data_IF_807940596644
#
_entry.id   IF_807940596644
#
_cell.length_a   1.000
_cell.length_b   1.000
_cell.length_c   1.000
_cell.angle_alpha   90.00
_cell.angle_beta   90.00
_cell.angle_gamma   90.00
#
_symmetry.space_group_name_H-M   'P 1'
#
loop_
_entity.id
_entity.type
_entity.pdbx_description
1 polymer ?
#
# COMPACT_ATOMS: atom_id res chain seq x y z
N UNK A 1 27.77 -45.97 91.78
CA UNK A 1 26.39 -45.49 91.62
C UNK A 1 26.05 -44.74 90.08
N UNK A 2 25.65 -44.83 89.70
CA UNK A 2 25.33 -44.64 88.18
C UNK A 2 25.06 -43.06 87.77
N UNK A 3 25.48 -42.58 86.66
CA UNK A 3 25.37 -41.64 86.34
C UNK A 3 25.24 -41.89 84.42
N UNK A 4 23.56 -42.06 83.87
CA UNK A 4 23.43 -42.27 83.03
C UNK A 4 23.47 -40.71 82.17
N UNK A 5 23.92 -40.46 80.91
CA UNK A 5 24.00 -39.33 80.22
C UNK A 5 23.37 -39.86 79.32
N UNK A 6 22.16 -39.00 78.98
CA UNK A 6 20.97 -39.27 77.57
C UNK A 6 21.92 -38.22 76.89
N UNK A 7 21.88 -39.13 75.48
CA UNK A 7 22.68 -38.67 73.73
C UNK A 7 20.77 -37.93 73.41
N UNK A 8 21.09 -36.59 72.96
CA UNK A 8 20.41 -35.67 72.52
C UNK A 8 20.16 -36.09 71.10
N UNK A 9 19.10 -36.74 70.60
CA UNK A 9 18.49 -36.97 69.40
C UNK A 9 17.86 -36.42 68.76
N UNK A 10 18.46 -34.49 68.59
CA UNK A 10 18.27 -33.25 67.91
C UNK A 10 19.08 -32.72 66.84
N UNK A 11 20.04 -33.79 66.68
CA UNK A 11 20.98 -32.45 65.21
C UNK A 11 20.84 -33.58 64.17
N UNK A 12 20.53 -34.90 63.89
CA UNK A 12 21.10 -35.50 62.64
C UNK A 12 19.89 -35.02 61.09
N UNK A 13 18.79 -33.95 61.60
CA UNK A 13 18.33 -34.03 60.15
C UNK A 13 18.00 -32.81 59.50
N UNK A 14 19.16 -31.70 59.68
CA UNK A 14 19.40 -30.31 59.13
C UNK A 14 20.44 -30.03 58.15
N UNK A 15 20.62 -31.44 57.39
CA UNK A 15 21.63 -31.23 56.35
C UNK A 15 21.29 -32.36 54.94
N UNK A 16 19.92 -32.27 54.54
CA UNK A 16 19.66 -32.56 53.43
C UNK A 16 18.54 -31.95 52.61
N UNK A 17 18.43 -30.49 52.23
CA UNK A 17 17.36 -30.28 52.07
C UNK A 17 17.76 -28.55 51.04
N UNK A 18 18.80 -28.54 50.61
CA UNK A 18 19.45 -27.70 50.12
C UNK A 18 20.35 -27.94 48.67
N UNK A 19 19.49 -28.31 48.35
CA UNK A 19 20.09 -28.77 46.45
C UNK A 19 19.13 -28.90 45.34
N UNK A 20 18.39 -28.68 45.35
CA UNK A 20 17.01 -28.62 44.31
C UNK A 20 16.65 -27.41 44.02
N UNK A 21 17.22 -26.01 43.91
CA UNK A 21 16.23 -24.85 43.44
C UNK A 21 17.75 -23.65 42.67
N UNK A 22 18.04 -24.85 42.03
CA UNK A 22 19.12 -23.35 41.09
C UNK A 22 19.07 -24.42 39.47
N UNK A 23 18.23 -23.83 38.87
CA UNK A 23 18.18 -24.39 37.56
C UNK A 23 16.72 -24.18 36.69
N UNK A 24 16.48 -22.77 36.73
CA UNK A 24 15.07 -22.50 35.59
C UNK A 24 15.17 -20.83 36.19
N UNK A 25 16.59 -19.94 35.93
CA UNK A 25 16.08 -18.56 35.53
C UNK A 25 15.97 -18.87 34.05
N UNK A 26 14.50 -18.91 33.52
CA UNK A 26 14.29 -18.69 32.39
C UNK A 26 14.03 -17.10 32.22
N UNK A 27 15.64 -16.75 31.82
CA UNK A 27 16.09 -15.76 30.71
C UNK A 27 14.69 -15.07 30.36
N UNK A 28 13.45 -14.38 30.77
CA UNK A 28 12.63 -13.57 29.50
C UNK A 28 13.53 -12.66 29.06
N UNK A 29 13.62 -12.45 27.92
CA UNK A 29 14.27 -11.93 27.21
C UNK A 29 13.12 -10.41 28.06
N UNK A 30 13.90 -9.45 28.01
CA UNK A 30 12.64 -8.37 28.34
C UNK A 30 12.09 -7.98 26.64
N UNK A 31 11.07 -7.86 26.59
CA UNK A 31 9.97 -7.90 25.82
C UNK A 31 10.51 -6.18 25.54
N UNK A 32 11.09 -5.96 24.21
CA UNK A 32 11.45 -4.82 23.88
C UNK A 32 10.46 -4.18 23.36
N UNK A 33 10.13 -3.00 23.91
CA UNK A 33 9.19 -2.33 23.39
C UNK A 33 9.54 -1.70 21.37
N UNK A 34 8.13 -2.22 21.20
CA UNK A 34 8.21 -1.66 19.88
C UNK A 34 8.36 -0.35 19.37
N UNK A 35 9.28 -0.62 18.20
CA UNK A 35 9.82 0.69 17.70
C UNK A 35 8.53 0.93 16.63
N UNK A 36 7.98 2.38 17.47
CA UNK A 36 7.26 3.02 16.34
C UNK A 36 7.35 3.62 15.24
N UNK A 37 6.70 3.27 13.69
CA UNK A 37 6.82 3.51 12.90
C UNK A 37 5.68 4.04 12.07
N UNK A 38 5.90 5.63 11.59
CA UNK A 38 4.46 6.50 10.72
C UNK A 38 4.78 5.49 9.54
N UNK A 39 3.84 5.34 8.31
CA UNK A 39 3.63 4.89 7.55
C UNK A 39 2.49 5.47 6.67
N UNK A 40 2.85 6.54 6.01
CA UNK A 40 1.71 7.65 5.23
C UNK A 40 0.86 6.54 3.98
N UNK A 41 -0.31 6.90 3.99
CA UNK A 41 -1.50 6.50 2.86
C UNK A 41 -1.89 7.57 2.24
N UNK A 42 -2.85 7.19 1.26
CA UNK A 42 -3.34 8.60 0.47
C UNK A 42 -4.24 8.72 0.68
N UNK A 43 -5.08 7.87 1.48
CA UNK A 43 -6.19 7.76 2.35
C UNK A 43 -6.27 7.28 3.22
N UNK A 44 -7.62 7.12 4.10
CA UNK A 44 -7.67 5.90 5.32
C UNK A 44 -7.11 4.60 5.38
N UNK A 45 -7.01 4.11 6.30
CA UNK A 45 -6.09 2.55 6.26
C UNK A 45 -7.13 1.62 6.01
N UNK A 46 -8.34 2.39 6.68
CA UNK A 46 -9.77 1.09 6.19
C UNK A 46 -10.11 1.14 5.27
N UNK A 47 -9.47 2.10 4.19
CA UNK A 47 -9.70 1.50 2.65
C UNK A 47 -9.66 0.09 1.99
N UNK A 48 -10.28 -0.40 1.48
CA UNK A 48 -9.68 -1.94 0.97
C UNK A 48 -8.44 -1.40 0.09
N UNK A 49 -8.55 -0.80 -0.71
CA UNK A 49 -7.23 -0.46 -1.35
C UNK A 49 -5.77 -0.36 -0.43
N UNK A 50 -5.41 -0.62 1.14
CA UNK A 50 -4.83 -0.30 1.68
C UNK A 50 -4.39 -1.94 2.72
N UNK A 51 -5.86 -3.03 2.49
CA UNK A 51 -6.17 -4.37 3.10
C UNK A 51 -4.56 -5.08 2.90
N UNK A 52 -3.86 -5.03 2.15
CA UNK A 52 -2.24 -5.65 2.78
C UNK A 52 -1.66 -5.20 3.60
N UNK A 53 -1.65 -3.88 4.00
CA UNK A 53 -0.91 -3.37 5.07
C UNK A 53 -1.69 -3.26 6.44
N UNK A 54 -3.02 -3.16 5.99
CA UNK A 54 -4.13 -3.00 7.50
C UNK A 54 -3.55 -4.47 7.92
N UNK A 55 -3.88 -5.68 7.10
CA UNK A 55 -3.90 -7.43 7.19
C UNK A 55 -2.45 -7.81 7.85
N UNK A 56 -1.36 -7.01 7.51
CA UNK A 56 -0.25 -7.30 7.65
C UNK A 56 -0.11 -6.82 9.58
N UNK A 57 -0.73 -5.71 9.86
CA UNK A 57 -0.74 -5.10 11.31
C UNK A 57 -1.71 -6.07 11.83
N UNK A 58 -3.09 -6.28 11.64
CA UNK A 58 -4.29 -7.17 12.02
C UNK A 58 -3.20 -8.40 12.65
N UNK A 59 -2.69 -9.47 11.75
CA UNK A 59 -2.02 -10.72 12.03
C UNK A 59 -0.75 -10.47 13.02
N UNK A 60 -0.35 -9.32 13.09
CA UNK A 60 0.84 -8.99 14.30
C UNK A 60 2.51 -9.00 13.08
N UNK A 61 2.17 -8.97 11.57
CA UNK A 61 3.38 -8.94 11.06
C UNK A 61 4.55 -7.84 11.09
N UNK A 62 3.93 -6.70 11.62
CA UNK A 62 4.63 -5.81 12.31
C UNK A 62 5.39 -6.23 13.63
N UNK A 63 4.44 -6.34 14.32
CA UNK A 63 5.19 -6.69 15.66
C UNK A 63 6.00 -7.79 15.70
N UNK A 64 5.88 -8.56 15.18
CA UNK A 64 6.58 -9.67 14.83
C UNK A 64 8.02 -9.00 14.78
N UNK A 65 8.27 -8.02 13.27
CA UNK A 65 9.26 -7.80 12.84
C UNK A 65 10.05 -6.58 14.15
N UNK A 66 9.05 -6.64 14.92
CA UNK A 66 9.69 -5.45 16.18
C UNK A 66 9.31 -4.12 16.29
N UNK A 67 7.96 -3.66 15.26
CA UNK A 67 7.56 -2.18 14.90
C UNK A 67 5.80 -2.26 15.41
N UNK A 68 5.81 -1.03 15.77
CA UNK A 68 3.92 -0.78 16.18
C UNK A 68 4.34 0.09 14.83
N UNK A 69 3.82 -0.16 13.73
CA UNK A 69 2.99 0.55 12.60
C UNK A 69 1.73 1.17 12.85
N UNK A 70 2.30 2.94 12.71
CA UNK A 70 1.16 3.63 12.68
C UNK A 70 0.38 4.13 11.05
N UNK A 71 -0.11 4.26 10.67
CA UNK A 71 -0.87 5.02 9.44
C UNK A 71 -1.69 6.00 9.71
N UNK A 72 -0.99 7.19 8.50
CA UNK A 72 -1.43 8.37 8.79
C UNK A 72 -1.40 8.40 7.13
N UNK A 73 -3.04 9.50 7.30
CA UNK A 73 -3.03 9.95 6.27
C UNK A 73 -2.64 11.02 5.11
N UNK A 74 -2.06 11.27 4.26
CA UNK A 74 -1.58 12.47 3.35
C UNK A 74 -2.53 12.38 2.62
N UNK A 75 -2.27 13.73 1.46
CA UNK A 75 -2.89 14.25 0.63
C UNK A 75 -3.17 13.73 -0.69
N UNK A 76 -2.40 12.14 -0.78
CA UNK A 76 -2.13 11.63 -2.05
C UNK A 76 -0.38 10.88 -2.34
N UNK A 77 -0.62 10.51 -3.64
CA UNK A 77 0.64 9.29 -3.76
C UNK A 77 1.90 10.67 -3.76
N UNK A 78 2.20 12.00 -4.34
CA UNK A 78 3.20 12.93 -4.63
C UNK A 78 3.31 13.57 -3.24
N UNK A 79 2.29 14.11 -2.40
CA UNK A 79 2.72 14.61 -1.14
C UNK A 79 3.01 13.25 -0.14
N UNK A 80 2.96 12.40 -0.39
CA UNK A 80 3.24 10.57 0.53
C UNK A 80 4.91 11.11 0.08
N UNK A 81 4.92 11.02 -1.19
CA UNK A 81 6.26 11.26 -1.76
C UNK A 81 7.31 12.34 -1.13
N UNK A 82 6.74 13.65 -1.36
CA UNK A 82 6.97 14.28 -0.73
C UNK A 82 7.95 14.40 0.85
N UNK A 83 6.95 13.72 1.49
CA UNK A 83 7.33 14.04 3.39
C UNK A 83 7.73 12.93 3.59
N UNK A 84 7.87 11.60 2.46
CA UNK A 84 9.03 10.33 3.21
C UNK A 84 10.38 10.87 2.77
N UNK A 85 10.06 11.65 1.44
CA UNK A 85 11.54 12.37 0.90
C UNK A 85 12.28 13.39 2.30
N UNK A 86 11.19 14.09 2.80
CA UNK A 86 11.88 15.00 3.52
C UNK A 86 11.56 14.74 4.98
N UNK A 87 12.35 13.14 5.06
CA UNK A 87 12.08 12.88 6.29
C UNK A 87 11.11 12.41 7.32
N UNK A 88 9.83 13.47 7.36
CA UNK A 88 8.56 12.94 7.79
C UNK A 88 8.06 12.15 8.64
N UNK A 89 8.44 11.00 7.40
CA UNK A 89 8.01 9.35 7.54
C UNK A 89 8.71 9.02 6.97
N UNK A 90 9.11 7.54 7.51
CA UNK A 90 10.24 6.86 7.14
C UNK A 90 10.02 5.99 5.48
N UNK A 91 8.31 5.53 6.11
CA UNK A 91 7.90 4.54 5.09
C UNK A 91 6.57 5.76 4.19
N UNK A 92 5.97 5.38 3.01
CA UNK A 92 4.46 5.90 2.09
C UNK A 92 4.33 4.54 1.12
N UNK A 93 3.14 4.55 1.03
CA UNK A 93 2.26 3.76 -0.17
C UNK A 93 2.32 4.76 -1.38
N UNK A 94 2.75 4.56 -2.38
CA UNK A 94 2.41 5.54 -3.35
C UNK A 94 1.99 4.60 -4.91
N UNK A 95 1.92 5.42 -6.00
CA UNK A 95 2.20 4.61 -6.68
C UNK A 95 3.76 4.54 -7.33
N UNK A 96 4.55 3.96 -8.12
CA UNK A 96 5.87 3.32 -8.35
C UNK A 96 6.00 4.57 -9.26
N UNK A 97 5.42 5.33 -10.02
CA UNK A 97 5.78 7.04 -10.68
C UNK A 97 6.18 7.78 -9.60
N UNK A 98 5.82 7.65 -8.63
CA UNK A 98 6.18 8.86 -7.90
C UNK A 98 7.55 9.59 -7.57
N UNK A 99 8.23 8.49 -7.59
CA UNK A 99 9.71 8.84 -7.55
C UNK A 99 10.20 9.74 -9.21
N UNK A 100 9.72 9.18 -10.13
CA UNK A 100 9.76 9.90 -11.63
C UNK A 100 9.38 11.53 -11.12
N UNK A 101 8.59 11.74 -10.64
CA UNK A 101 7.94 13.09 -10.83
C UNK A 101 8.68 13.85 -9.62
N UNK A 102 8.82 13.88 -8.42
CA UNK A 102 9.71 14.43 -7.36
C UNK A 102 10.77 14.10 -7.32
N UNK A 103 11.68 13.60 -7.81
CA UNK A 103 13.32 13.46 -7.96
C UNK A 103 13.62 14.52 -8.92
N UNK A 104 12.90 14.92 -9.83
CA UNK A 104 13.55 15.97 -10.38
C UNK A 104 13.13 17.09 -9.57
N UNK A 105 12.74 17.21 -8.74
CA UNK A 105 12.17 18.67 -8.15
C UNK A 105 13.40 18.35 -6.90
N UNK A 106 14.48 17.53 -6.91
CA UNK A 106 15.51 17.62 -5.70
C UNK A 106 14.88 16.45 -4.41
N UNK A 107 13.97 16.11 -4.50
CA UNK A 107 13.23 15.23 -3.55
C UNK A 107 13.54 13.55 -3.59
N UNK A 108 14.78 13.38 -2.56
CA UNK A 108 15.19 11.88 -2.81
C UNK A 108 14.47 10.98 -2.19
N UNK A 109 13.72 10.21 -3.15
CA UNK A 109 13.15 9.22 -2.58
C UNK A 109 13.52 7.82 -3.61
N UNK A 110 13.28 6.37 -3.57
CA UNK A 110 13.05 5.02 -3.93
C UNK A 110 11.83 4.55 -3.69
N UNK A 111 11.50 3.62 -5.29
CA UNK A 111 10.27 2.50 -4.68
C UNK A 111 11.50 1.29 -4.15
N UNK A 112 11.23 0.70 -3.03
CA UNK A 112 11.91 0.06 -2.24
C UNK A 112 11.14 -1.84 -2.18
N UNK A 113 9.63 -1.28 -2.53
CA UNK A 113 9.07 -2.67 -3.27
C UNK A 113 7.86 -2.32 -3.89
N UNK A 114 7.51 -3.00 -4.85
CA UNK A 114 5.86 -3.05 -5.57
C UNK A 114 5.12 -3.67 -4.94
N UNK A 115 3.53 -3.52 -5.06
CA UNK A 115 2.60 -4.11 -4.44
C UNK A 115 1.91 -5.04 -5.14
N UNK A 116 2.19 -4.66 -6.87
CA UNK A 116 1.60 -5.59 -8.10
C UNK A 116 1.91 -5.30 -9.09
N UNK A 117 1.68 -5.72 -10.66
CA UNK A 117 2.42 -5.78 -11.80
C UNK A 117 1.33 -5.28 -12.83
N UNK A 118 0.34 -4.73 -12.65
CA UNK A 118 -0.83 -4.14 -13.10
C UNK A 118 -0.72 -2.57 -12.96
N UNK A 119 -1.63 -2.01 -13.19
CA UNK A 119 -2.17 -0.55 -12.89
C UNK A 119 -3.63 -0.13 -11.66
N UNK A 120 -2.61 0.52 -11.12
CA UNK A 120 -3.90 0.82 -10.01
C UNK A 120 -5.08 1.12 -10.32
N UNK A 121 -4.85 2.51 -11.27
CA UNK A 121 -6.16 3.09 -12.21
C UNK A 121 -6.94 2.28 -12.96
N UNK A 122 -8.34 2.60 -12.84
CA UNK A 122 -8.95 2.20 -13.69
C UNK A 122 -10.18 3.45 -14.02
N UNK A 123 -10.12 4.18 -15.41
CA UNK A 123 -11.29 4.95 -15.80
C UNK A 123 -12.60 4.02 -15.32
N UNK A 124 -13.39 4.52 -14.63
CA UNK A 124 -14.92 3.91 -14.74
C UNK A 124 -15.80 4.83 -15.55
N UNK A 125 -16.56 4.90 -16.69
CA UNK A 125 -17.34 5.53 -17.04
C UNK A 125 -19.09 4.83 -17.22
N UNK A 126 -20.22 5.51 -17.22
CA UNK A 126 -21.47 5.71 -17.54
C UNK A 126 -21.60 5.38 -18.49
N UNK A 127 -22.45 4.06 -18.82
CA UNK A 127 -22.36 3.82 -20.52
C UNK A 127 -23.59 4.62 -21.10
N UNK A 128 -24.63 5.05 -20.10
CA UNK A 128 -26.19 6.44 -20.02
C UNK A 128 -25.44 7.28 -20.53
N UNK A 129 -23.89 7.65 -20.68
CA UNK A 129 -23.61 8.80 -21.34
C UNK A 129 -23.28 8.74 -22.89
N UNK A 130 -23.50 7.65 -23.48
CA UNK A 130 -22.53 7.06 -24.89
C UNK A 130 -21.43 6.92 -24.87
N UNK A 131 -20.67 6.47 -23.53
CA UNK A 131 -19.14 6.06 -23.19
C UNK A 131 -19.24 4.78 -23.59
N UNK A 132 -17.90 4.67 -24.54
CA UNK A 132 -17.91 3.02 -24.61
C UNK A 132 -16.41 2.86 -25.25
N UNK A 133 -15.51 4.21 -25.30
CA UNK A 133 -14.52 4.17 -25.45
C UNK A 133 -13.61 5.21 -25.15
N UNK A 134 -12.27 5.20 -24.59
CA UNK A 134 -11.50 6.82 -24.34
C UNK A 134 -11.79 7.72 -25.33
N UNK A 135 -12.26 7.80 -26.38
CA UNK A 135 -12.26 9.02 -27.11
C UNK A 135 -13.81 9.60 -27.00
N UNK A 136 -14.67 8.83 -26.64
CA UNK A 136 -15.90 9.23 -26.04
C UNK A 136 -15.62 9.89 -24.56
N UNK A 137 -14.59 9.83 -24.40
CA UNK A 137 -14.18 10.73 -22.79
C UNK A 137 -14.10 12.37 -23.45
N UNK A 138 -14.17 13.07 -24.82
CA UNK A 138 -13.90 14.33 -24.88
C UNK A 138 -15.53 15.42 -24.82
N UNK A 139 -15.10 16.36 -23.93
CA UNK A 139 -16.01 17.49 -23.60
C UNK A 139 -16.92 16.44 -22.33
N UNK A 140 -16.54 15.18 -22.07
CA UNK A 140 -16.64 15.17 -20.35
C UNK A 140 -16.83 15.24 -19.41
N UNK A 141 -16.99 14.94 -18.33
CA UNK A 141 -16.80 15.77 -16.84
C UNK A 141 -16.40 14.44 -16.20
N UNK A 142 -14.84 14.01 -15.52
CA UNK A 142 -13.91 13.11 -15.02
C UNK A 142 -13.80 13.54 -13.74
N UNK A 143 -14.26 12.54 -12.21
CA UNK A 143 -13.95 13.33 -10.99
C UNK A 143 -12.55 12.36 -10.71
N UNK A 144 -11.81 12.71 -10.18
CA UNK A 144 -10.63 12.62 -9.46
C UNK A 144 -10.00 12.67 -8.17
N UNK A 145 -9.41 11.86 -7.64
CA UNK A 145 -9.42 12.24 -5.65
C UNK A 145 -8.71 13.51 -5.82
N UNK A 146 -7.66 13.90 -6.58
CA UNK A 146 -6.83 14.95 -6.42
C UNK A 146 -5.58 15.10 -7.72
N UNK A 147 -5.42 16.06 -7.54
CA UNK A 147 -4.53 16.87 -8.82
C UNK A 147 -2.93 16.36 -8.16
N UNK A 148 -3.04 15.88 -6.95
CA UNK A 148 -1.99 15.52 -6.34
C UNK A 148 -1.27 13.88 -6.37
N UNK A 149 -2.18 13.26 -6.79
CA UNK A 149 -2.25 12.06 -6.99
C UNK A 149 -1.75 11.45 -8.85
N UNK A 150 -0.93 10.20 -8.82
CA UNK A 150 -0.12 9.86 -9.62
C UNK A 150 -1.83 9.79 -11.04
N UNK A 151 -2.55 8.59 -10.14
CA UNK A 151 -3.47 8.60 -11.20
C UNK A 151 -4.26 9.66 -11.80
N UNK A 152 -4.09 10.86 -11.45
CA UNK A 152 -4.37 12.28 -12.04
C UNK A 152 -3.61 12.28 -13.61
N UNK A 153 -2.34 12.22 -13.21
CA UNK A 153 -1.12 12.35 -14.82
C UNK A 153 -0.89 11.20 -15.57
N UNK A 154 -1.27 9.73 -14.86
CA UNK A 154 -1.94 8.40 -15.57
C UNK A 154 -3.20 8.85 -16.62
N UNK A 155 -4.11 9.77 -16.12
CA UNK A 155 -5.41 10.24 -16.65
C UNK A 155 -5.17 10.61 -17.79
N UNK A 156 -4.06 11.63 -17.59
CA UNK A 156 -4.13 12.67 -18.65
C UNK A 156 -2.83 11.96 -19.65
N UNK A 157 -2.32 11.38 -19.58
CA UNK A 157 -1.20 10.70 -20.80
C UNK A 157 -2.56 9.52 -21.24
N UNK A 158 -2.91 8.69 -20.61
CA UNK A 158 -4.38 8.12 -21.15
C UNK A 158 -4.95 8.50 -21.91
N UNK A 159 -5.78 9.85 -21.88
CA UNK A 159 -6.51 10.84 -22.78
C UNK A 159 -5.22 11.45 -24.09
N UNK A 160 -4.08 11.73 -23.53
CA UNK A 160 -3.31 11.94 -24.44
C UNK A 160 -2.81 10.63 -25.72
N UNK A 161 -3.11 9.69 -25.13
CA UNK A 161 -2.60 8.61 -25.93
C UNK A 161 -3.58 8.19 -27.41
N UNK A 162 -5.23 9.11 -27.12
CA UNK A 162 -5.99 8.71 -27.97
C UNK A 162 -6.57 10.23 -28.58
N UNK A 163 -5.23 11.40 -28.43
CA UNK A 163 -5.42 13.01 -29.33
C UNK A 163 -6.55 13.46 -28.37
N UNK A 164 -6.98 13.45 -26.96
CA UNK A 164 -7.30 14.47 -25.83
C UNK A 164 -6.72 14.92 -25.02
N UNK A 165 -6.54 16.26 -25.70
CA UNK A 165 -5.86 17.08 -24.48
C UNK A 165 -6.12 17.02 -23.43
N UNK A 166 -5.65 17.97 -22.65
CA UNK A 166 -5.83 18.02 -21.18
C UNK A 166 -6.69 19.27 -20.64
N UNK A 167 -7.14 19.56 -21.97
CA UNK A 167 -8.84 20.52 -21.54
C UNK A 167 -9.57 20.37 -22.51
N UNK A 168 -9.38 19.04 -23.29
CA UNK A 168 -10.55 18.58 -24.26
C UNK A 168 -11.86 17.69 -23.13
N UNK A 169 -11.21 17.70 -21.68
CA UNK A 169 -12.23 17.22 -20.77
C UNK A 169 -11.91 17.76 -19.57
N UNK A 170 -13.01 18.04 -18.75
CA UNK A 170 -13.68 18.94 -17.54
C UNK A 170 -12.75 17.68 -16.60
N UNK A 171 -11.73 17.69 -16.27
CA UNK A 171 -11.43 16.93 -14.85
C UNK A 171 -11.23 17.54 -13.69
N UNK A 172 -11.94 16.84 -12.51
CA UNK A 172 -12.04 18.10 -11.61
C UNK A 172 -11.92 17.05 -9.99
N UNK A 173 -11.02 17.55 -9.07
CA UNK A 173 -10.93 17.18 -8.42
C UNK A 173 -11.32 17.38 -6.84
N UNK A 174 -12.04 16.36 -6.60
CA UNK A 174 -13.45 16.01 -5.75
C UNK A 174 -13.05 15.57 -4.20
N UNK A 175 -12.32 15.19 -4.00
CA UNK A 175 -11.43 14.12 -2.60
C UNK A 175 -12.21 12.90 -2.78
N UNK A 176 -11.46 12.23 -1.77
CA UNK A 176 -12.20 10.64 -1.99
C UNK A 176 -13.84 10.51 -1.98
N UNK A 177 -14.07 11.65 -1.25
CA UNK A 177 -15.77 10.38 -0.96
C UNK A 177 -16.55 11.21 -2.07
N UNK A 178 -16.14 12.16 -3.25
CA UNK A 178 -16.71 12.80 -4.20
C UNK A 178 -16.74 12.29 -5.61
N UNK A 179 -15.44 11.09 -5.97
CA UNK A 179 -14.97 10.70 -6.89
C UNK A 179 -16.05 9.70 -7.06
N UNK A 180 -16.57 8.48 -6.23
CA UNK A 180 -17.63 7.81 -6.84
C UNK A 180 -18.74 8.28 -6.25
N UNK A 181 -19.38 9.50 -5.37
CA UNK A 181 -20.55 9.73 -4.91
C UNK A 181 -20.97 10.75 -6.11
N UNK A 182 -20.31 11.68 -7.20
CA UNK A 182 -20.30 12.23 -8.35
C UNK A 182 -20.68 11.52 -9.50
N UNK A 183 -20.23 10.44 -9.48
CA UNK A 183 -20.23 9.47 -10.99
C UNK A 183 -21.83 8.79 -10.53
N UNK A 184 -22.19 8.34 -9.19
CA UNK A 184 -22.97 7.70 -9.28
C UNK A 184 -24.26 8.46 -8.96
N UNK A 185 -24.03 9.64 -8.83
CA UNK A 185 -25.35 10.80 -8.63
C UNK A 185 -25.00 11.29 -10.20
N UNK A 186 -24.65 10.52 -11.11
CA UNK A 186 -24.94 11.53 -12.65
C UNK A 186 -24.20 13.10 -12.59
N UNK A 187 -23.71 13.43 -11.74
CA UNK A 187 -22.96 15.02 -11.81
C UNK A 187 -21.79 14.63 -12.88
N UNK A 188 -21.35 13.98 -12.88
CA UNK A 188 -20.02 13.39 -13.74
C UNK A 188 -20.05 12.60 -14.84
N UNK A 189 -19.54 11.98 -15.53
CA UNK A 189 -19.65 11.36 -16.91
C UNK A 189 -18.68 9.94 -16.46
N UNK A 190 -17.77 10.14 -15.91
CA UNK A 190 -16.31 9.51 -15.65
C UNK A 190 -15.54 9.89 -14.13
N UNK A 191 -14.84 8.88 -13.57
CA UNK A 191 -14.30 8.66 -12.13
C UNK A 191 -13.08 8.25 -13.00
N UNK A 192 -11.93 8.63 -12.62
CA UNK A 192 -10.64 7.57 -12.19
C UNK A 192 -11.09 6.45 -11.11
N UNK A 193 -10.98 5.83 -10.88
CA UNK A 193 -11.24 4.79 -9.57
C UNK A 193 -9.63 3.64 -9.66
N UNK A 194 -9.69 3.40 -8.26
CA UNK A 194 -9.27 1.75 -7.65
C UNK A 194 -10.12 0.35 -8.06
N UNK A 195 -9.40 -0.30 -8.08
CA UNK A 195 -10.12 -1.46 -7.69
C UNK A 195 -11.59 -1.67 -7.12
N UNK A 196 -11.39 -1.11 -6.09
CA UNK A 196 -12.25 -0.99 -4.70
C UNK A 196 -13.50 -0.16 -5.19
N UNK A 197 -13.25 1.17 -5.97
CA UNK A 197 -14.25 2.12 -6.10
C UNK A 197 -14.82 1.97 -7.79
N UNK A 198 -14.19 0.83 -8.43
CA UNK A 198 -14.99 0.37 -9.80
C UNK A 198 -15.96 -0.73 -9.16
N UNK A 199 -15.94 -1.84 -8.31
CA UNK A 199 -17.19 -2.27 -7.79
C UNK A 199 -18.11 -1.42 -7.28
N UNK A 200 -17.39 -0.59 -6.56
CA UNK A 200 -18.77 0.43 -5.38
C UNK A 200 -19.62 1.49 -6.75
N UNK A 201 -18.98 1.96 -7.62
CA UNK A 201 -19.58 2.58 -9.17
C UNK A 201 -20.35 1.80 -9.62
N UNK A 202 -20.22 0.29 -9.45
CA UNK A 202 -20.87 -1.06 -10.33
C UNK A 202 -21.89 -1.23 -9.53
N UNK A 203 -21.92 -1.20 -8.38
CA UNK A 203 -23.11 -1.89 -7.60
C UNK A 203 -24.10 -0.05 -7.77
N UNK A 204 -23.37 0.84 -7.57
CA UNK A 204 -24.40 2.16 -7.62
C UNK A 204 -25.42 2.28 -8.83
N UNK A 205 -24.78 2.14 -9.77
CA UNK A 205 -25.55 2.34 -11.06
C UNK A 205 -25.49 1.38 -12.38
N UNK A 206 -25.04 0.44 -11.72
CA UNK A 206 -25.29 -1.30 -12.79
C UNK A 206 -24.22 -1.39 -13.83
N UNK A 207 -24.75 -1.11 -15.27
CA UNK A 207 -23.79 -1.16 -16.23
C UNK A 207 -22.76 0.10 -16.34
N UNK A 208 -21.38 0.02 -16.61
CA UNK A 208 -20.36 0.70 -16.54
C UNK A 208 -19.38 0.63 -17.77
N UNK A 209 -19.26 1.16 -18.36
CA UNK A 209 -17.33 1.14 -19.09
C UNK A 209 -16.48 1.31 -18.18
N UNK A 210 -15.11 0.08 -18.03
CA UNK A 210 -14.12 0.16 -17.48
C UNK A 210 -12.74 -0.05 -18.47
N UNK A 211 -12.23 1.01 -18.22
CA UNK A 211 -10.88 1.25 -18.82
C UNK A 211 -9.97 1.56 -18.39
N UNK A 212 -9.14 0.35 -17.74
CA UNK A 212 -7.98 0.35 -16.89
C UNK A 212 -6.71 0.74 -17.73
N UNK A 213 -6.05 1.90 -17.05
CA UNK A 213 -4.96 2.48 -17.27
C UNK A 213 -3.59 1.58 -18.22
N UNK A 214 -3.85 0.99 -18.08
CA UNK A 214 -2.47 -0.03 -18.61
C UNK A 214 -2.56 -0.35 -19.90
N UNK A 215 -4.19 0.10 -20.46
CA UNK A 215 -4.24 -1.16 -21.64
C UNK A 215 -3.59 0.58 -22.57
N UNK A 216 -3.82 1.66 -22.35
CA UNK A 216 -3.56 3.08 -22.84
C UNK A 216 -2.26 3.39 -22.87
N UNK A 217 -1.53 3.28 -21.27
CA UNK A 217 0.01 3.87 -21.20
C UNK A 217 0.48 2.84 -20.11
N UNK A 218 1.91 3.23 -20.40
CA UNK A 218 2.41 2.39 -19.09
C UNK A 218 2.18 3.12 -18.04
N UNK A 219 2.11 1.76 -16.60
CA UNK A 219 1.56 2.12 -15.41
C UNK A 219 2.46 1.24 -14.53
N UNK A 220 1.98 2.01 -13.49
CA UNK A 220 2.54 0.74 -12.32
C UNK A 220 1.55 0.79 -10.89
N UNK A 221 1.97 -0.11 -10.04
CA UNK A 221 0.99 -1.05 -8.92
C UNK A 221 0.94 0.39 -8.03
N UNK A 222 0.73 0.14 -6.94
CA UNK A 222 1.14 0.73 -5.72
C UNK A 222 2.46 0.13 -5.21
N UNK A 223 3.57 1.24 -4.66
CA UNK A 223 4.71 0.41 -4.34
C UNK A 223 4.85 1.48 -2.81
N UNK A 224 5.54 0.93 -2.04
CA UNK A 224 6.47 1.23 -1.03
C UNK A 224 7.84 2.28 -1.31
N UNK A 225 7.41 3.12 -0.98
CA UNK A 225 8.71 4.49 -1.25
C UNK A 225 9.19 4.55 0.20
N UNK A 226 10.46 4.68 -0.02
CA UNK A 226 11.56 5.03 1.18
C UNK A 226 12.71 6.18 0.74
N UNK A 227 13.06 7.24 1.44
CA UNK A 227 13.94 8.14 1.41
C UNK A 227 15.22 7.15 0.82
N UNK A 228 16.57 8.36 -0.08
CA UNK A 228 17.62 7.94 0.18
C UNK A 228 18.67 7.86 1.07
N UNK A 229 18.55 8.69 1.72
CA UNK A 229 18.93 8.49 3.45
C UNK A 229 18.56 6.98 4.57
N UNK A 230 16.87 7.05 4.47
CA UNK A 230 16.60 5.40 4.64
C UNK A 230 16.99 4.46 5.05
N UNK A 231 17.19 4.32 3.09
CA UNK A 231 17.83 2.90 2.23
C UNK A 231 19.19 2.54 2.86
N UNK A 232 20.02 4.20 3.10
CA UNK A 232 21.25 3.81 2.96
C UNK A 232 21.62 3.22 4.45
N UNK A 233 21.28 4.49 5.42
CA UNK A 233 21.28 4.59 6.63
C UNK A 233 20.82 3.05 8.32
N UNK A 234 19.66 2.65 7.21
CA UNK A 234 18.60 1.72 7.61
C UNK A 234 18.05 0.53 7.00
N UNK A 235 19.18 -0.14 6.25
CA UNK A 235 18.82 -1.10 5.11
C UNK A 235 18.02 -2.46 5.99
N UNK A 236 18.50 -2.77 6.97
CA UNK A 236 17.79 -3.91 7.61
C UNK A 236 15.80 -3.50 8.54
N UNK A 237 15.94 -2.39 8.83
CA UNK A 237 14.80 -1.65 9.10
C UNK A 237 13.96 -1.40 7.85
N UNK A 238 14.47 -0.97 6.52
CA UNK A 238 13.54 -1.13 5.28
C UNK A 238 13.22 -2.34 5.37
N UNK A 239 14.23 -3.43 5.13
CA UNK A 239 13.99 -4.81 4.68
C UNK A 239 12.79 -5.67 5.36
N UNK A 240 13.15 -5.08 6.72
CA UNK A 240 11.79 -5.80 7.70
C UNK A 240 10.44 -5.29 7.75
N UNK A 241 10.34 -3.84 7.10
CA UNK A 241 9.63 -3.17 7.33
C UNK A 241 8.39 -3.89 5.92
N UNK A 242 9.87 -3.70 5.05
CA UNK A 242 8.90 -4.37 3.53
C UNK A 242 8.19 -5.73 3.22
N UNK A 243 9.32 -6.66 3.88
CA UNK A 243 8.75 -8.04 4.21
C UNK A 243 7.71 -8.35 5.03
N UNK A 244 7.50 -7.47 6.26
CA UNK A 244 5.85 -7.80 6.61
C UNK A 244 5.03 -7.20 6.04
N UNK A 245 5.24 -6.13 5.24
CA UNK A 245 4.40 -5.41 4.39
C UNK A 245 3.60 -6.29 3.14
N UNK A 246 4.76 -7.29 2.32
CA UNK A 246 4.83 -8.40 1.67
C UNK A 246 3.62 -9.62 2.09
N UNK A 247 3.98 -10.13 3.19
CA UNK A 247 3.38 -10.90 3.82
C UNK A 247 1.74 -10.70 3.75
N UNK A 248 1.79 -9.49 4.24
CA UNK A 248 0.08 -8.76 3.92
C UNK A 248 -0.29 -9.13 2.51
N UNK A 249 -0.04 -8.70 1.92
CA UNK A 249 -0.02 -8.88 0.44
C UNK A 249 -0.20 -10.48 0.36
N UNK A 250 0.70 -11.14 0.58
CA UNK A 250 0.72 -12.45 0.08
C UNK A 250 -0.73 -13.52 0.95
N UNK A 251 -1.07 -13.40 1.70
CA UNK A 251 -1.85 -13.39 2.61
C UNK A 251 -3.21 -12.43 2.10
N UNK A 252 -3.38 -11.57 1.40
CA UNK A 252 -4.51 -11.46 0.43
C UNK A 252 -4.32 -12.44 -0.90
N UNK A 253 -3.38 -12.47 -1.55
CA UNK A 253 -3.65 -13.27 -3.17
C UNK A 253 -3.91 -14.50 -2.93
N UNK A 254 -2.79 -14.73 -1.84
CA UNK A 254 -3.34 -16.49 -1.86
C UNK A 254 -4.45 -16.97 -1.35
N UNK A 255 -5.24 -16.53 -0.29
CA UNK A 255 -6.88 -16.67 -0.03
C UNK A 255 -7.85 -15.72 0.15
N UNK A 256 -8.29 -14.78 -0.84
CA UNK A 256 -9.06 -13.66 -0.98
C UNK A 256 -10.50 -13.62 0.03
N UNK A 257 -10.67 -15.43 0.09
CA UNK A 257 -11.76 -15.57 0.77
C UNK A 257 -11.70 -15.57 2.22
N UNK A 258 -10.95 -16.10 2.67
CA UNK A 258 -10.17 -15.87 4.44
C UNK A 258 -9.71 -14.50 4.90
N UNK A 259 -9.10 -13.81 3.90
CA UNK A 259 -8.62 -12.50 3.75
C UNK A 259 -10.21 -11.42 3.51
N UNK A 260 -10.67 -11.83 3.41
CA UNK A 260 -12.09 -11.02 3.11
C UNK A 260 -13.25 -11.01 4.66
N UNK A 261 -12.84 -12.19 5.05
CA UNK A 261 -13.33 -12.42 6.76
C UNK A 261 -12.46 -12.15 7.48
N UNK A 262 -11.18 -12.02 7.41
CA UNK A 262 -10.19 -11.41 8.04
C UNK A 262 -10.24 -9.69 8.20
N UNK A 263 -10.63 -9.38 7.14
CA UNK A 263 -10.72 -7.74 6.99
C UNK A 263 -12.12 -7.19 7.65
N UNK A 264 -12.95 -8.24 7.63
CA UNK A 264 -14.17 -7.69 7.99
C UNK A 264 -14.00 -7.30 9.47
N UNK A 265 -13.65 -8.46 10.06
CA UNK A 265 -12.91 -8.40 11.32
C UNK A 265 -12.46 -7.53 12.25
N UNK A 266 -10.99 -7.08 11.35
CA UNK A 266 -10.22 -5.73 11.74
C UNK A 266 -11.07 -4.45 11.69
N UNK A 267 -12.22 -4.09 10.33
CA UNK A 267 -12.61 -3.58 10.24
C UNK A 267 -13.79 -3.10 10.50
N UNK A 268 -14.66 -2.73 11.46
CA UNK A 268 -15.82 -2.76 11.54
C UNK A 268 -16.89 -2.19 10.50
N UNK A 269 -16.52 -1.21 9.83
CA UNK A 269 -16.77 -0.38 8.88
C UNK A 269 -17.61 -1.23 7.43
N UNK A 270 -16.79 -2.56 7.43
CA UNK A 270 -17.03 -3.31 6.63
C UNK A 270 -18.42 -4.77 7.15
N UNK A 271 -18.55 -4.47 8.67
CA UNK A 271 -18.95 -5.80 9.18
C UNK A 271 -20.26 -6.04 8.07
N UNK A 272 -20.68 -7.70 8.46
CA UNK A 272 -21.71 -8.03 7.69
C UNK A 272 -21.72 -7.89 5.95
N UNK A 273 -20.27 -7.56 5.23
CA UNK A 273 -20.24 -6.97 3.88
C UNK A 273 -18.96 -7.64 3.41
N UNK A 274 -18.79 -9.26 3.55
CA UNK A 274 -17.77 -10.27 3.47
C UNK A 274 -17.76 -10.43 1.73
N UNK A 275 -18.89 -10.68 1.33
CA UNK A 275 -19.03 -11.00 -0.30
C UNK A 275 -18.89 -9.58 -0.82
N UNK A 276 -18.43 -8.32 -0.64
CA UNK A 276 -18.70 -6.92 -1.49
C UNK A 276 -16.83 -7.34 -1.15
N UNK A 277 -16.14 -7.38 0.25
CA UNK A 277 -14.73 -7.49 0.21
C UNK A 277 -14.12 -8.57 -0.40
N UNK A 278 -14.84 -9.53 -0.79
CA UNK A 278 -13.67 -10.88 -1.41
C UNK A 278 -14.01 -10.10 -3.09
N UNK A 279 -15.35 -9.49 -3.50
CA UNK A 279 -15.25 -9.43 -4.87
C UNK A 279 -14.13 -8.43 -4.93
N UNK A 280 -13.85 -7.64 -4.30
CA UNK A 280 -13.03 -6.22 -4.29
C UNK A 280 -11.62 -6.78 -4.21
N UNK A 281 -11.02 -7.57 -3.17
CA UNK A 281 -10.01 -8.53 -3.57
C UNK A 281 -9.47 -9.04 -4.52
N UNK A 282 -10.60 -9.99 -5.38
CA UNK A 282 -10.36 -10.52 -6.40
C UNK A 282 -10.38 -9.28 -7.24
N UNK A 283 -10.92 -8.56 -7.59
CA UNK A 283 -10.78 -7.49 -8.63
C UNK A 283 -9.17 -6.92 -7.97
N UNK A 284 -9.15 -6.29 -7.04
CA UNK A 284 -7.46 -6.39 -6.57
C UNK A 284 -6.86 -7.07 -6.92
N UNK A 285 -6.92 -8.49 -6.72
CA UNK A 285 -5.56 -9.12 -7.63
C UNK A 285 -5.48 -9.55 -9.34
N UNK A 286 -6.85 -9.46 -9.43
CA UNK A 286 -6.70 -9.52 -10.77
C UNK A 286 -6.28 -8.28 -11.95
N UNK A 287 -6.57 -6.98 -11.13
CA UNK A 287 -6.18 -5.84 -12.10
C UNK A 287 -4.73 -5.17 -11.76
N UNK A 288 -4.64 -5.98 -10.06
CA UNK A 288 -3.26 -4.72 -9.72
C UNK A 288 -2.09 -5.56 -9.41
N UNK A 289 -2.65 -6.48 -8.69
CA UNK A 289 -1.31 -7.41 -7.92
C UNK A 289 -0.55 -8.57 -8.71
N UNK A 290 -1.50 -9.06 -9.65
CA UNK A 290 -1.01 -10.40 -10.46
C UNK A 290 -0.11 -9.08 -11.80
N UNK A 291 0.59 -10.03 -12.41
CA UNK A 291 1.33 -9.53 -13.95
C UNK A 291 2.76 -9.13 -13.96
N UNK A 292 3.25 -9.25 -12.90
CA UNK A 292 4.69 -9.10 -12.66
C UNK A 292 5.80 -10.00 -13.20
N UNK A 293 6.69 -9.65 -14.03
CA UNK A 293 7.73 -10.63 -14.64
C UNK A 293 8.41 -11.66 -13.31
N UNK A 294 8.85 -10.70 -12.22
CA UNK A 294 9.16 -11.06 -11.23
C UNK A 294 8.19 -10.42 -9.90
N UNK A 295 7.97 -11.57 -9.15
CA UNK A 295 6.99 -10.70 -8.11
C UNK A 295 7.74 -10.02 -6.98
N UNK A 296 7.11 -8.85 -6.95
CA UNK A 296 7.16 -7.54 -5.60
C UNK A 296 8.31 -6.99 -6.21
N UNK A 297 9.52 -7.16 -7.46
CA UNK A 297 10.33 -6.25 -7.87
C UNK A 297 9.86 -5.04 -8.88
N UNK A 298 10.65 -3.97 -9.08
CA UNK A 298 10.38 -3.21 -10.36
C UNK A 298 11.10 -3.10 -11.21
N UNK A 299 9.89 -3.37 -12.35
CA UNK A 299 10.59 -3.15 -13.85
C UNK A 299 11.22 -1.88 -14.32
N UNK A 300 12.38 -1.83 -14.85
CA UNK A 300 13.65 -0.68 -15.06
C UNK A 300 12.70 -0.15 -16.31
N UNK A 301 12.20 -1.10 -17.03
CA UNK A 301 11.69 -0.94 -18.58
C UNK A 301 10.58 -0.05 -18.31
N UNK A 302 9.41 -0.10 -17.30
CA UNK A 302 7.84 0.27 -17.31
C UNK A 302 8.72 1.76 -17.04
N UNK A 303 9.48 1.67 -15.87
CA UNK A 303 9.88 3.24 -15.39
C UNK A 303 10.15 3.80 -16.36
N UNK A 304 11.04 3.54 -17.32
CA UNK A 304 11.74 4.32 -18.50
C UNK A 304 10.92 4.72 -19.13
N UNK A 305 9.81 3.99 -19.42
CA UNK A 305 8.57 3.85 -20.42
C UNK A 305 7.71 5.37 -19.62
N UNK A 306 7.43 5.02 -18.32
CA UNK A 306 7.01 6.29 -17.80
C UNK A 306 7.24 7.77 -17.91
N UNK A 307 9.12 7.51 -17.63
CA UNK A 307 9.30 8.49 -17.58
C UNK A 307 9.59 9.22 -18.66
N UNK A 308 9.42 8.82 -20.35
CA UNK A 308 9.50 9.24 -21.45
C UNK A 308 8.22 9.85 -21.75
N UNK A 309 6.87 9.18 -21.47
CA UNK A 309 5.44 9.63 -21.67
C UNK A 309 5.32 10.87 -20.73
N UNK A 310 6.20 11.19 -18.97
CA UNK A 310 5.84 12.35 -18.32
C UNK A 310 6.68 13.53 -18.79
N UNK A 311 7.69 13.21 -19.27
CA UNK A 311 8.10 13.91 -20.47
C UNK A 311 7.80 15.10 -21.31
N UNK A 312 7.66 14.03 -22.27
CA UNK A 312 6.49 14.67 -23.50
C UNK A 312 4.79 14.94 -22.66
N UNK A 313 4.74 14.77 -21.82
CA UNK A 313 3.30 15.85 -21.21
C UNK A 313 3.94 16.89 -20.33
N UNK A 314 5.27 17.19 -20.15
CA UNK A 314 5.87 18.17 -19.67
C UNK A 314 5.53 18.07 -18.12
N UNK A 315 5.59 17.05 -17.50
CA UNK A 315 5.57 16.39 -16.21
C UNK A 315 6.68 16.83 -15.29
N UNK A 316 7.55 16.15 -16.09
CA UNK A 316 8.90 16.14 -15.92
C UNK A 316 9.82 16.96 -16.74
N UNK A 317 10.86 17.92 -16.45
CA UNK A 317 11.62 18.26 -17.29
C UNK A 317 12.93 17.68 -18.09
N UNK A 318 13.52 16.39 -17.37
CA UNK A 318 14.07 16.15 -17.90
C UNK A 318 14.23 15.06 -17.45
N UNK A 319 15.30 13.63 -18.11
CA UNK A 319 15.63 12.41 -18.11
C UNK A 319 16.82 12.16 -16.77
N UNK A 320 16.14 11.33 -15.94
CA UNK A 320 17.23 10.77 -14.91
C UNK A 320 17.17 9.48 -15.09
N UNK A 321 18.83 8.80 -14.77
CA UNK A 321 18.74 7.25 -14.79
C UNK A 321 17.55 6.32 -13.94
N UNK A 322 17.57 5.72 -14.57
CA UNK A 322 16.54 4.91 -13.91
C UNK A 322 16.29 3.94 -12.87
N UNK A 323 17.68 3.67 -12.35
CA UNK A 323 18.44 2.87 -11.05
C UNK A 323 18.49 3.93 -9.85
N UNK A 324 17.57 5.20 -10.16
CA UNK A 324 18.25 6.44 -9.22
C UNK A 324 16.62 6.04 -8.62
N UNK A 325 15.80 5.59 -9.50
CA UNK A 325 14.02 5.96 -9.37
C UNK A 325 13.54 4.74 -8.27
N UNK A 326 14.07 3.10 -7.71
CA UNK A 326 14.05 2.22 -7.01
C UNK A 326 15.37 1.50 -6.85
N UNK A 327 14.89 0.15 -6.09
CA UNK A 327 15.83 -0.19 -5.37
C UNK A 327 14.95 -1.86 -5.66
N UNK A 328 15.25 -2.90 -5.69
CA UNK A 328 15.31 -4.84 -5.57
C UNK A 328 15.96 -4.92 -3.81
N UNK A 329 16.67 -4.27 -3.81
CA UNK A 329 17.67 -5.12 -2.79
C UNK A 329 16.50 -5.47 -1.23
N UNK A 330 15.43 -5.40 -1.18
CA UNK A 330 14.75 -5.75 -0.32
C UNK A 330 13.52 -7.02 -0.47
N UNK A 331 13.55 -7.17 -1.45
CA UNK A 331 12.85 -8.10 -2.22
C UNK A 331 13.53 -9.10 -2.38
N UNK A 332 12.77 -10.43 -1.96
CA UNK A 332 13.05 -11.79 -1.68
C UNK A 332 12.62 -12.53 -3.09
#
# INVERSE_FOLDING_TARGET
MSGFKRINRRSLFLKATALVFAGLALTSKPASALEKVIFLLAAPAELPAFSPLLLAKHLGYFSEAGFDVQFQTARGGLDIAKQVGAGNAPFGLSLGDAPIVVRGNGIPIKIVAMMGGGALGVLVARIDRGIGKIEDLRGKKISVMSYQEANFYATLGALASRGIGKDDAEIQAVGPSGVIGLVIAGAVDACICTPDWEINVQDGIGKTFAMPLKDYIPTTAQAIVASDDMVARRPEFVRAVVQASLRGLKYVMDDPDLAAKTYVEAVPAFAGKEELVRRIFRNYIERTYKGQKVLRKTDPAVLAAMQKLYISLGVVNAEAPVDTFYTNAFVK
#
